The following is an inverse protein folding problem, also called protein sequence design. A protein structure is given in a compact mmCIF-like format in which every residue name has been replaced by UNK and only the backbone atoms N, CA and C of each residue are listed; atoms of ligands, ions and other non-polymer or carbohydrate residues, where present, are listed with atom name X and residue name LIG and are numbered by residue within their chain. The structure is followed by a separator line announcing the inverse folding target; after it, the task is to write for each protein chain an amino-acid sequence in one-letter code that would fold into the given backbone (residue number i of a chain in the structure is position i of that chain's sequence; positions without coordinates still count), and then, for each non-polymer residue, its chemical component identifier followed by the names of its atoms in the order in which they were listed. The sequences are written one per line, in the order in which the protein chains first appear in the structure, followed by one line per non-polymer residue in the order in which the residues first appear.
data_IF_329743372573
#
_entry.id   IF_329743372573
#
_cell.length_a   1.000
_cell.length_b   1.000
_cell.length_c   1.000
_cell.angle_alpha   90.00
_cell.angle_beta   90.00
_cell.angle_gamma   90.00
#
_symmetry.space_group_name_H-M   'P 1'
#
loop_
_entity.id
_entity.type
_entity.pdbx_description
1 polymer ?
#
# COMPACT_ATOMS: atom_id res chain seq x y z
N UNK A 1 59.75 -12.78 3.09
CA UNK A 1 58.44 -12.98 4.35
C UNK A 1 58.14 -11.76 4.79
N UNK A 2 58.68 -10.49 5.05
CA UNK A 2 57.95 -9.26 5.13
C UNK A 2 57.04 -8.46 4.33
N UNK A 3 57.72 -8.76 3.13
CA UNK A 3 56.81 -8.11 2.11
C UNK A 3 55.25 -8.79 2.04
N UNK A 4 55.29 -10.49 2.12
CA UNK A 4 53.98 -10.74 2.14
C UNK A 4 53.17 -10.52 3.00
N UNK A 5 53.97 -10.64 3.87
CA UNK A 5 52.77 -10.15 5.77
C UNK A 5 52.28 -9.02 5.30
N UNK A 6 52.39 -8.01 4.74
CA UNK A 6 52.15 -6.31 4.67
C UNK A 6 51.39 -6.44 3.72
N UNK A 7 51.46 -7.36 2.19
CA UNK A 7 50.29 -7.35 1.61
C UNK A 7 49.17 -7.71 1.99
N UNK A 8 49.15 -9.28 2.83
CA UNK A 8 48.38 -9.56 3.44
C UNK A 8 47.24 -8.95 4.68
N UNK A 9 48.18 -7.63 5.41
CA UNK A 9 47.43 -7.07 6.40
C UNK A 9 46.81 -6.18 5.38
N UNK A 10 47.25 -5.56 3.99
CA UNK A 10 46.85 -4.42 3.38
C UNK A 10 45.26 -5.30 2.86
N UNK A 11 45.22 -6.50 2.52
CA UNK A 11 44.24 -7.01 1.29
C UNK A 11 43.35 -7.41 3.21
N UNK A 12 43.68 -7.80 3.84
CA UNK A 12 42.63 -8.05 5.04
C UNK A 12 42.05 -6.62 5.69
N UNK A 13 42.67 -5.72 5.20
CA UNK A 13 41.99 -4.39 6.13
C UNK A 13 40.94 -3.84 4.84
N UNK A 14 41.04 -4.11 3.86
CA UNK A 14 40.45 -4.25 2.31
C UNK A 14 39.52 -4.63 2.11
N UNK A 15 39.13 -5.95 2.94
CA UNK A 15 38.15 -6.94 3.26
C UNK A 15 37.11 -6.47 4.14
N UNK A 16 38.23 -5.93 5.15
CA UNK A 16 36.92 -5.73 6.62
C UNK A 16 36.56 -4.42 6.49
N UNK A 17 37.23 -3.43 5.66
CA UNK A 17 36.11 -1.67 5.21
C UNK A 17 35.38 -2.18 4.25
N UNK A 18 35.33 -3.26 3.75
CA UNK A 18 34.16 -3.94 2.53
C UNK A 18 33.26 -4.22 2.93
N UNK A 19 33.31 -5.28 4.22
CA UNK A 19 32.43 -5.91 5.07
C UNK A 19 31.61 -5.14 6.07
N UNK A 20 32.45 -3.97 6.48
CA UNK A 20 31.87 -2.76 7.51
C UNK A 20 31.32 -2.17 7.23
N UNK A 21 31.30 -1.68 5.61
CA UNK A 21 31.01 -0.51 4.78
C UNK A 21 29.50 -0.85 4.15
N UNK A 22 29.79 -2.18 3.82
CA UNK A 22 28.50 -2.46 2.90
C UNK A 22 27.42 -2.77 3.45
N UNK A 23 27.06 -3.20 4.69
CA UNK A 23 25.54 -2.81 5.39
C UNK A 23 25.35 -1.23 5.38
N UNK A 24 26.21 -0.21 5.04
CA UNK A 24 26.06 1.14 5.21
C UNK A 24 25.69 1.57 3.30
N UNK A 25 26.46 0.67 2.45
CA UNK A 25 26.31 0.83 1.23
C UNK A 25 24.95 0.45 0.75
N UNK A 26 24.36 -0.34 0.94
CA UNK A 26 23.51 -1.46 0.81
C UNK A 26 21.95 -1.24 1.79
N UNK A 27 21.65 0.06 1.22
CA UNK A 27 20.43 0.84 2.08
C UNK A 27 19.86 0.18 2.10
N UNK A 28 18.45 0.14 2.78
CA UNK A 28 17.44 -0.95 2.95
C UNK A 28 16.64 -0.84 1.39
N UNK A 29 16.27 -1.75 1.00
CA UNK A 29 15.50 -2.07 -0.10
C UNK A 29 14.36 -1.74 -0.30
N UNK A 30 15.28 -1.01 -1.92
CA UNK A 30 14.25 0.06 -2.70
C UNK A 30 13.19 -0.78 -3.15
N UNK A 31 11.53 -0.55 -2.96
CA UNK A 31 10.99 -1.09 -3.73
C UNK A 31 9.75 -0.28 -4.19
N UNK A 32 9.18 -0.81 -5.20
CA UNK A 32 8.34 -0.07 -6.48
C UNK A 32 7.32 0.64 -5.82
N UNK A 33 7.50 1.81 -5.82
CA UNK A 33 6.17 2.83 -5.63
C UNK A 33 4.99 2.81 -6.72
N UNK A 34 3.69 3.42 -6.46
CA UNK A 34 2.70 3.73 -7.36
C UNK A 34 3.09 2.64 -8.83
N UNK A 35 3.51 1.57 -8.47
CA UNK A 35 3.03 0.39 -9.08
C UNK A 35 2.94 -1.22 -8.55
N UNK A 36 2.16 -2.32 -9.12
CA UNK A 36 2.33 -3.40 -8.47
C UNK A 36 3.68 -4.23 -8.48
N UNK A 37 3.92 -4.70 -7.46
CA UNK A 37 5.59 -5.77 -7.62
C UNK A 37 4.94 -7.37 -6.85
N UNK A 38 5.69 -8.18 -7.57
CA UNK A 38 5.58 -9.40 -6.95
C UNK A 38 6.38 -9.71 -5.62
N UNK A 39 5.74 -10.01 -4.83
CA UNK A 39 6.66 -10.62 -3.54
C UNK A 39 6.64 -12.71 -2.88
N UNK A 40 7.45 -12.76 -3.06
CA UNK A 40 7.65 -14.53 -2.43
C UNK A 40 6.90 -14.79 -1.29
N UNK A 41 6.01 -14.99 -1.70
CA UNK A 41 4.50 -15.57 -0.76
C UNK A 41 3.39 -16.22 -2.13
N UNK A 42 2.86 -17.19 -1.34
CA UNK A 42 1.84 -17.91 -2.13
C UNK A 42 1.07 -18.69 -1.27
N UNK A 43 0.43 -18.16 -0.62
CA UNK A 43 -0.99 -18.72 0.51
C UNK A 43 -1.45 -19.63 -0.19
N UNK A 44 -2.17 -20.58 0.54
CA UNK A 44 -2.87 -21.75 0.08
C UNK A 44 -4.60 -21.10 0.20
N UNK A 45 -5.57 -21.44 -0.78
CA UNK A 45 -7.02 -21.57 -0.86
C UNK A 45 -7.17 -19.95 -2.18
N UNK A 46 -8.35 -19.58 -1.56
CA UNK A 46 -8.91 -18.42 -2.39
C UNK A 46 -8.08 -17.42 -2.24
N UNK A 47 -8.06 -16.43 -3.73
CA UNK A 47 -7.67 -15.36 -3.94
C UNK A 47 -8.15 -14.34 -2.84
N UNK A 48 -7.18 -13.64 -2.32
CA UNK A 48 -7.77 -12.41 -1.47
C UNK A 48 -6.83 -11.13 -1.89
N UNK A 49 -8.05 -10.19 -1.78
CA UNK A 49 -7.55 -8.42 -2.02
C UNK A 49 -7.66 -7.91 -0.33
N UNK A 50 -6.76 -7.43 0.09
CA UNK A 50 -6.35 -6.70 1.12
C UNK A 50 -6.35 -4.99 0.84
N UNK A 51 -7.40 -3.91 1.04
CA UNK A 51 -7.29 -2.92 0.54
C UNK A 51 -7.21 -2.10 2.17
N UNK A 52 -5.74 -1.50 2.47
CA UNK A 52 -5.18 -0.75 3.68
C UNK A 52 -5.21 0.74 3.04
N UNK A 53 -5.97 1.43 4.44
CA UNK A 53 -6.25 2.93 4.00
C UNK A 53 -6.73 3.72 5.54
N UNK A 54 -6.96 4.97 4.93
CA UNK A 54 -7.58 5.70 6.15
C UNK A 54 -8.82 6.47 5.85
N UNK A 55 -9.50 7.14 6.03
CA UNK A 55 -10.85 7.85 6.08
C UNK A 55 -10.59 9.15 5.20
N UNK A 56 -9.31 9.56 5.70
CA UNK A 56 -8.95 10.84 4.89
C UNK A 56 -8.11 10.28 3.27
N UNK A 57 -7.54 9.89 3.29
CA UNK A 57 -6.88 9.25 2.46
C UNK A 57 -6.92 10.08 0.84
N UNK A 58 -6.25 10.72 0.24
CA UNK A 58 -6.89 11.15 -1.00
C UNK A 58 -6.45 9.92 -2.45
N UNK A 59 -5.39 9.20 -1.65
CA UNK A 59 -4.79 8.16 -2.59
C UNK A 59 -5.95 7.04 -2.55
N UNK A 60 -6.07 6.50 -1.04
CA UNK A 60 -7.20 5.65 -0.80
C UNK A 60 -8.69 6.13 -1.63
N UNK A 61 -8.86 7.45 -1.23
CA UNK A 61 -10.61 7.74 -2.35
C UNK A 61 -10.52 7.48 -3.44
N UNK A 62 -9.30 7.81 -4.62
CA UNK A 62 -9.02 7.60 -5.76
C UNK A 62 -8.90 6.11 -5.80
N UNK A 63 -8.14 5.40 -5.49
CA UNK A 63 -8.45 4.17 -5.87
C UNK A 63 -8.76 2.98 -5.35
N UNK A 64 -10.00 3.64 -4.53
CA UNK A 64 -11.08 2.76 -4.30
C UNK A 64 -12.68 2.69 -5.27
N UNK A 65 -12.39 3.97 -6.09
CA UNK A 65 -12.69 3.64 -7.71
C UNK A 65 -12.90 2.24 -8.62
N UNK A 66 -11.66 2.42 -9.03
CA UNK A 66 -10.98 0.81 -9.87
C UNK A 66 -10.72 -0.22 -8.99
N UNK A 67 -10.84 0.06 -7.56
CA UNK A 67 -10.76 -1.52 -6.72
C UNK A 67 -12.45 -1.78 -6.55
N UNK A 68 -13.23 -0.91 -6.95
CA UNK A 68 -14.56 -1.33 -6.98
C UNK A 68 -15.01 -1.98 -8.19
N UNK A 69 -14.30 -1.52 -9.40
CA UNK A 69 -15.10 -1.75 -10.77
C UNK A 69 -14.00 -3.33 -10.56
N UNK A 70 -13.40 -3.37 -10.02
CA UNK A 70 -12.25 -4.91 -10.56
C UNK A 70 -13.25 -6.12 -9.66
N UNK A 71 -13.78 -5.38 -8.02
CA UNK A 71 -14.13 -6.49 -7.39
C UNK A 71 -15.56 -6.89 -7.65
N UNK A 72 -16.48 -5.74 -8.19
CA UNK A 72 -17.84 -6.18 -8.74
C UNK A 72 -17.98 -7.16 -9.37
N UNK A 73 -16.98 -7.24 -10.45
CA UNK A 73 -17.11 -8.73 -11.53
C UNK A 73 -16.90 -10.32 -10.95
N UNK A 74 -16.94 -10.19 -9.21
CA UNK A 74 -16.54 -11.27 -8.93
C UNK A 74 -17.61 -11.66 -7.59
N UNK A 75 -17.84 -10.64 -7.32
CA UNK A 75 -18.98 -10.37 -5.98
C UNK A 75 -19.54 -8.85 -6.16
N UNK A 76 -20.58 -9.04 -4.88
CA UNK A 76 -20.97 -7.63 -3.79
C UNK A 76 -20.29 -7.41 -3.53
N UNK A 77 -19.83 -5.61 -3.63
CA UNK A 77 -19.08 -4.73 -2.57
C UNK A 77 -20.39 -3.70 -2.02
N UNK A 78 -20.67 -4.06 -0.63
CA UNK A 78 -21.17 -3.12 -0.16
C UNK A 78 -19.86 -1.67 0.78
N UNK A 79 -20.56 -0.68 0.02
CA UNK A 79 -19.68 0.89 0.17
C UNK A 79 -20.91 2.25 0.91
N UNK A 80 -20.26 3.09 0.89
CA UNK A 80 -20.80 4.41 1.17
C UNK A 80 -19.88 5.47 0.82
N UNK A 81 -20.48 6.54 0.16
CA UNK A 81 -19.66 7.52 -0.75
C UNK A 81 -18.98 8.07 0.37
N UNK A 82 -17.63 8.87 0.51
CA UNK A 82 -16.45 9.66 1.20
C UNK A 82 -16.11 10.49 0.24
N UNK A 83 -15.04 11.38 1.02
CA UNK A 83 -14.20 11.84 0.39
C UNK A 83 -12.77 11.90 1.24
N UNK A 84 -11.40 12.45 0.95
CA UNK A 84 -10.59 12.65 1.58
C UNK A 84 -10.79 13.67 2.15
N UNK A 85 -9.45 13.94 3.38
CA UNK A 85 -9.27 15.11 4.12
C UNK A 85 -9.48 16.47 3.42
N UNK A 86 -10.13 17.62 3.87
CA UNK A 86 -10.56 18.79 3.26
C UNK A 86 -9.21 19.74 3.81
N UNK A 87 -8.38 19.07 4.18
CA UNK A 87 -6.92 19.93 4.61
C UNK A 87 -5.77 19.19 3.77
N UNK A 88 -6.16 17.95 3.02
CA UNK A 88 -4.76 17.28 2.66
C UNK A 88 -4.41 18.08 1.02
N UNK A 89 -3.52 17.58 0.60
CA UNK A 89 -3.16 18.08 -0.75
C UNK A 89 -4.35 17.91 -1.47
N UNK A 90 -4.56 16.88 -1.86
CA UNK A 90 -5.97 16.79 -2.48
C UNK A 90 -7.20 17.29 -1.84
N UNK A 91 -7.70 17.72 -1.26
CA UNK A 91 -8.84 17.93 -0.21
C UNK A 91 -10.12 17.90 -1.39
N UNK A 92 -10.95 16.94 -0.50
CA UNK A 92 -12.32 16.50 -1.26
C UNK A 92 -11.96 15.58 -2.40
N UNK A 93 -10.97 14.80 -2.11
CA UNK A 93 -11.22 13.63 -3.38
C UNK A 93 -12.20 12.86 -3.18
N UNK A 94 -13.30 12.38 -3.95
CA UNK A 94 -14.00 11.78 -3.92
C UNK A 94 -14.02 10.39 -4.08
N UNK A 95 -14.30 9.31 -3.05
CA UNK A 95 -13.87 8.26 -2.66
C UNK A 95 -14.92 7.37 -2.11
N UNK A 96 -15.07 6.07 -1.95
CA UNK A 96 -15.66 5.59 -1.38
C UNK A 96 -14.91 4.31 0.06
N UNK A 97 -15.67 4.20 0.97
CA UNK A 97 -15.64 3.65 2.43
C UNK A 97 -16.19 1.98 2.25
N UNK A 98 -15.34 1.54 1.99
CA UNK A 98 -15.85 -0.25 1.72
C UNK A 98 -16.43 -1.01 2.72
N UNK A 99 -17.69 -1.54 3.22
CA UNK A 99 -18.25 -2.19 4.77
C UNK A 99 -18.07 -3.62 4.54
N UNK A 100 -18.45 -4.01 3.28
CA UNK A 100 -18.26 -5.54 3.57
C UNK A 100 -18.24 -6.18 1.51
N UNK A 101 -18.05 -7.45 1.60
CA UNK A 101 -17.91 -8.50 0.35
C UNK A 101 -18.26 -9.52 0.13
N UNK A 102 -18.96 -9.81 -0.53
CA UNK A 102 -19.63 -11.37 -0.70
C UNK A 102 -19.33 -11.58 -2.10
N UNK A 103 -18.39 -12.83 -2.24
CA UNK A 103 -17.95 -13.85 -3.21
C UNK A 103 -17.95 -14.99 -2.81
N UNK A 104 -18.17 -15.72 -3.98
CA UNK A 104 -17.70 -17.49 -3.87
C UNK A 104 -16.43 -17.46 -4.31
N UNK A 105 -15.66 -16.62 -5.12
CA UNK A 105 -14.30 -16.99 -5.66
C UNK A 105 -13.45 -16.09 -4.58
N UNK A 106 -13.45 -14.98 -4.08
CA UNK A 106 -12.54 -14.19 -3.71
C UNK A 106 -13.08 -13.40 -2.84
N UNK A 107 -11.81 -13.31 -1.56
CA UNK A 107 -11.86 -12.45 -0.07
C UNK A 107 -11.67 -11.37 -0.43
N UNK A 108 -12.29 -10.42 -0.04
CA UNK A 108 -11.74 -8.90 0.05
C UNK A 108 -11.45 -8.42 1.86
N UNK A 109 -10.84 -7.84 1.99
CA UNK A 109 -10.82 -7.60 3.43
C UNK A 109 -10.66 -5.93 3.55
N UNK A 110 -11.42 -5.29 3.97
CA UNK A 110 -10.86 -3.25 4.00
C UNK A 110 -10.66 -2.96 5.19
N UNK A 111 -9.49 -2.27 5.54
CA UNK A 111 -8.90 -1.95 6.69
C UNK A 111 -8.16 -0.34 6.68
N UNK A 112 -9.26 0.24 7.33
CA UNK A 112 -9.39 1.76 7.57
C UNK A 112 -8.84 1.97 9.01
N UNK A 113 -7.41 2.94 9.02
CA UNK A 113 -6.67 2.66 10.41
C UNK A 113 -6.87 3.80 11.12
N UNK A 114 -6.99 5.04 10.02
CA UNK A 114 -7.49 6.52 10.83
C UNK A 114 -8.91 7.28 10.83
N UNK A 115 -9.12 7.90 11.16
CA UNK A 115 -10.32 8.51 10.75
C UNK A 115 -10.22 9.78 9.97
N UNK A 116 -10.82 10.33 9.35
CA UNK A 116 -10.58 11.69 8.82
C UNK A 116 -9.61 12.47 8.26
N UNK A 117 -8.86 13.00 9.83
CA UNK A 117 -7.85 13.97 10.13
C UNK A 117 -6.97 13.46 11.08
N UNK A 118 -6.46 12.16 10.73
CA UNK A 118 -5.87 11.63 11.41
C UNK A 118 -5.33 11.63 12.97
N UNK A 119 -6.54 11.82 13.66
CA UNK A 119 -6.54 12.54 15.50
C UNK A 119 -7.05 11.35 16.09
N UNK A 120 -7.13 10.30 15.10
CA UNK A 120 -8.29 9.12 15.82
C UNK A 120 -7.92 7.90 15.31
N UNK A 121 -8.22 6.67 15.52
CA UNK A 121 -8.66 5.10 14.56
C UNK A 121 -10.20 5.60 13.55
N UNK A 122 -10.10 4.73 12.87
CA UNK A 122 -11.53 5.04 12.10
C UNK A 122 -12.70 5.34 13.10
N UNK A 123 -12.79 4.74 13.99
CA UNK A 123 -14.20 4.86 14.94
C UNK A 123 -14.06 6.08 15.66
N UNK A 124 -12.91 7.30 15.43
CA UNK A 124 -13.15 8.37 16.30
C UNK A 124 -12.49 8.17 17.71
N UNK A 125 -11.95 6.92 18.35
CA UNK A 125 -11.26 6.92 19.25
C UNK A 125 -9.78 7.65 19.04
N UNK A 126 -9.57 8.51 19.48
CA UNK A 126 -8.31 9.30 20.02
C UNK A 126 -6.93 8.52 20.12
N UNK A 127 -6.20 8.87 18.78
CA UNK A 127 -5.07 7.91 19.18
C UNK A 127 -3.64 9.34 19.39
N UNK A 128 -3.27 8.82 20.51
CA UNK A 128 -2.52 9.46 21.45
C UNK A 128 -0.94 8.91 21.22
N UNK A 129 -0.18 9.98 20.56
CA UNK A 129 1.29 9.38 20.28
C UNK A 129 1.58 9.03 19.07
N UNK A 130 2.38 8.30 18.57
CA UNK A 130 2.40 7.99 16.67
C UNK A 130 1.67 7.24 16.47
N UNK A 131 1.32 7.42 15.22
CA UNK A 131 0.14 7.09 14.43
C UNK A 131 0.95 5.96 13.50
N UNK A 132 1.82 5.67 13.37
CA UNK A 132 2.46 4.47 12.44
C UNK A 132 2.23 3.48 13.91
N UNK A 133 2.88 3.62 14.92
CA UNK A 133 2.48 2.38 16.08
C UNK A 133 1.42 1.65 16.15
N UNK A 134 0.68 2.97 16.00
CA UNK A 134 -1.47 2.91 16.13
C UNK A 134 -1.74 2.30 15.04
N UNK A 135 -1.34 2.53 14.29
CA UNK A 135 -1.51 2.03 12.83
C UNK A 135 -1.24 0.34 12.77
N UNK A 136 0.21 0.10 13.01
CA UNK A 136 1.15 -1.21 12.87
C UNK A 136 -0.11 -1.96 14.18
N UNK A 137 -0.48 -1.17 15.70
CA UNK A 137 -0.74 -2.30 15.83
C UNK A 137 -2.53 -2.82 15.89
N UNK A 138 -3.34 -1.80 15.40
CA UNK A 138 -4.62 -1.95 13.99
C UNK A 138 -4.59 -3.16 13.52
N UNK A 139 -3.38 -3.08 12.31
CA UNK A 139 -3.15 -3.85 11.61
C UNK A 139 -2.82 -5.48 11.75
N UNK A 140 -2.05 -5.02 12.82
CA UNK A 140 -1.61 -6.57 13.79
C UNK A 140 -3.17 -7.50 14.20
N UNK A 141 -4.03 -6.37 14.90
CA UNK A 141 -5.23 -7.56 15.36
C UNK A 141 -6.47 -7.56 13.71
N UNK A 142 -6.25 -7.11 12.97
CA UNK A 142 -7.55 -7.01 11.97
C UNK A 142 -6.72 -8.20 10.84
N UNK A 143 -5.44 -8.19 10.73
CA UNK A 143 -4.98 -9.61 9.45
C UNK A 143 -4.40 -10.36 10.02
N UNK A 144 -4.53 -11.56 9.35
CA UNK A 144 -3.44 -12.78 9.46
C UNK A 144 -2.16 -12.45 9.38
N UNK A 145 -0.83 -13.17 10.19
CA UNK A 145 0.10 -12.55 10.45
C UNK A 145 1.07 -12.67 8.87
N UNK A 146 0.85 -13.36 8.01
CA UNK A 146 1.59 -12.80 6.81
C UNK A 146 1.23 -11.51 5.94
N UNK A 147 0.26 -10.93 6.33
CA UNK A 147 -0.11 -10.09 5.81
C UNK A 147 -0.32 -9.22 6.47
N UNK A 148 -0.29 -8.71 7.83
CA UNK A 148 0.17 -7.77 8.47
C UNK A 148 2.00 -7.87 8.56
N UNK A 149 2.82 -8.92 8.38
CA UNK A 149 4.04 -8.57 8.12
C UNK A 149 4.48 -8.20 6.89
N UNK A 150 4.05 -8.41 5.87
CA UNK A 150 4.17 -7.48 4.85
C UNK A 150 3.64 -6.16 4.44
N UNK A 151 2.37 -5.39 5.07
CA UNK A 151 1.98 -3.79 5.01
C UNK A 151 3.30 -3.90 6.06
N UNK A 152 3.25 -4.22 7.16
CA UNK A 152 4.55 -3.70 8.04
C UNK A 152 6.05 -3.44 7.27
N UNK A 153 6.16 -4.59 6.49
CA UNK A 153 7.75 -4.30 6.17
C UNK A 153 7.40 -3.30 4.52
N UNK A 154 6.64 -3.36 4.09
CA UNK A 154 6.76 -2.44 2.74
C UNK A 154 5.59 -1.40 3.06
N UNK A 155 5.71 -0.75 4.23
CA UNK A 155 5.06 0.70 5.12
C UNK A 155 6.01 1.46 5.65
N UNK A 156 6.78 0.58 6.38
CA UNK A 156 7.82 0.87 7.55
C UNK A 156 9.52 0.88 7.32
N UNK A 157 9.70 -0.51 6.53
CA UNK A 157 10.98 -0.75 6.69
C UNK A 157 11.50 -0.83 5.21
N UNK A 158 10.85 -1.43 4.54
CA UNK A 158 11.79 -0.89 2.85
C UNK A 158 11.23 0.75 2.48
N UNK A 159 12.49 1.31 1.98
CA UNK A 159 12.32 2.14 1.21
C UNK A 159 11.65 2.05 0.12
N UNK A 160 11.01 3.50 -0.57
CA UNK A 160 10.47 3.48 -1.45
C UNK A 160 11.03 4.08 -2.73
N UNK A 161 11.07 3.33 -4.07
CA UNK A 161 12.40 3.63 -4.84
C UNK A 161 12.12 4.93 -5.43
N UNK A 162 12.56 5.54 -6.45
CA UNK A 162 12.44 7.24 -7.17
C UNK A 162 13.51 8.23 -6.24
N UNK A 163 14.32 7.51 -5.00
CA UNK A 163 15.36 8.71 -4.65
C UNK A 163 14.37 9.54 -3.67
N UNK A 164 13.81 8.98 -2.69
CA UNK A 164 12.92 9.10 -2.09
C UNK A 164 13.52 9.13 -0.73
N UNK A 165 14.79 8.04 -0.52
CA UNK A 165 15.05 7.42 0.66
C UNK A 165 14.55 7.26 2.14
N UNK A 166 13.50 6.94 1.83
CA UNK A 166 12.22 6.95 2.82
C UNK A 166 11.80 5.94 2.86
N UNK A 167 10.84 5.19 3.78
CA UNK A 167 9.66 4.74 3.90
C UNK A 167 8.40 5.04 3.48
N UNK A 168 7.05 4.56 2.87
CA UNK A 168 6.01 4.73 2.60
C UNK A 168 5.36 5.58 3.83
N UNK A 169 5.59 5.25 5.26
CA UNK A 169 5.19 5.71 6.03
C UNK A 169 5.88 6.99 6.28
N UNK A 170 7.29 7.00 6.59
CA UNK A 170 8.42 8.44 6.82
C UNK A 170 7.64 10.09 5.62
N UNK A 171 7.54 9.55 4.51
CA UNK A 171 7.84 10.08 3.32
C UNK A 171 5.85 11.14 3.23
N UNK A 172 5.28 10.93 4.17
CA UNK A 172 3.63 11.69 4.58
C UNK A 172 4.20 12.37 5.66
N UNK A 173 3.52 13.90 5.77
CA UNK A 173 3.35 14.33 7.13
C UNK A 173 1.72 14.57 7.71
N UNK A 174 1.31 14.05 8.71
CA UNK A 174 2.31 13.67 9.84
C UNK A 174 2.18 12.00 9.36
N UNK A 175 3.75 11.83 9.96
CA UNK A 175 4.15 10.03 9.74
C UNK A 175 3.01 9.35 10.19
N UNK A 176 2.64 8.27 9.07
CA UNK A 176 1.04 7.47 9.18
C UNK A 176 1.61 6.53 8.14
N UNK A 177 0.79 5.31 8.05
CA UNK A 177 0.81 4.15 7.23
C UNK A 177 -0.37 4.77 6.46
N UNK A 178 0.20 4.48 5.08
CA UNK A 178 -0.47 5.21 3.73
C UNK A 178 -1.48 3.45 3.27
N UNK A 179 -1.84 4.34 1.82
CA UNK A 179 -2.48 3.36 1.16
C UNK A 179 -2.05 1.71 0.52
N UNK A 180 -2.26 0.79 0.77
CA UNK A 180 -1.31 -0.29 0.10
C UNK A 180 -2.69 -1.26 -0.18
N UNK A 181 -2.26 -2.03 -1.46
CA UNK A 181 -3.06 -2.78 -1.73
C UNK A 181 -2.50 -4.07 -1.95
N UNK A 182 -3.20 -5.82 -1.24
CA UNK A 182 -2.32 -6.77 -1.42
C UNK A 182 -3.09 -7.56 -2.34
N UNK A 183 -2.54 -8.25 -3.48
CA UNK A 183 -3.66 -9.07 -3.86
C UNK A 183 -2.65 -10.80 -3.89
N UNK A 184 -3.48 -11.87 -3.23
CA UNK A 184 -2.35 -12.87 -3.19
C UNK A 184 -3.61 -14.11 -3.57
N UNK A 185 -2.64 -14.89 -4.25
CA UNK A 185 -3.55 -16.31 -4.60
C UNK A 185 -2.75 -17.50 -4.46
N UNK A 186 -2.77 -18.39 -5.06
CA UNK A 186 -2.14 -19.54 -5.15
C UNK A 186 -0.55 -19.70 -6.46
N UNK A 187 -0.86 -18.69 -6.68
CA UNK A 187 0.27 -18.78 -8.11
C UNK A 187 1.09 -17.17 -7.81
N UNK A 188 0.30 -16.39 -6.66
CA UNK A 188 1.44 -15.03 -6.66
C UNK A 188 0.57 -14.76 -5.51
N UNK A 189 1.96 -13.38 -4.69
CA UNK A 189 1.09 -12.38 -4.10
C UNK A 189 1.73 -10.82 -5.15
N UNK A 190 1.03 -10.50 -4.80
CA UNK A 190 1.12 -9.00 -5.60
C UNK A 190 1.06 -7.50 -4.79
N UNK A 191 2.03 -6.66 -4.50
CA UNK A 191 1.78 -5.69 -3.48
C UNK A 191 1.89 -4.27 -4.14
N UNK A 192 0.36 -3.42 -4.41
CA UNK A 192 0.81 -1.78 -4.07
C UNK A 192 1.16 -1.21 -3.16
N UNK A 193 1.96 0.24 -3.42
CA UNK A 193 2.28 0.49 -2.02
C UNK A 193 2.31 1.82 -3.19
N UNK A 194 1.13 3.04 -2.76
CA UNK A 194 0.83 4.22 -3.44
C UNK A 194 -0.46 4.57 -4.56
N UNK A 195 -0.20 5.14 -5.33
CA UNK A 195 -1.39 5.53 -5.94
C UNK A 195 -1.10 4.66 -7.77
N UNK A 196 -2.31 4.28 -8.54
CA UNK A 196 -2.00 4.00 -9.83
C UNK A 196 -2.50 5.17 -10.72
N UNK A 197 -2.87 6.01 -9.72
CA UNK A 197 -3.14 7.81 -10.99
C UNK A 197 -2.91 8.72 -9.98
N UNK A 198 -3.09 9.77 -10.13
CA UNK A 198 -2.75 10.76 -9.48
C UNK A 198 -4.50 11.47 -8.81
N UNK A 199 -4.89 11.59 -7.78
CA UNK A 199 -6.14 12.14 -6.56
C UNK A 199 -6.28 13.34 -7.84
N UNK A 200 -5.45 13.99 -8.33
CA UNK A 200 -5.84 15.42 -9.35
C UNK A 200 -6.85 15.35 -10.09
N UNK A 201 -7.14 14.21 -10.75
CA UNK A 201 -7.44 13.74 -11.63
C UNK A 201 -9.39 13.49 -11.58
N UNK A 202 -9.15 13.57 -10.52
CA UNK A 202 -10.78 13.47 -10.09
C UNK A 202 -11.14 14.37 -9.12
N UNK A 203 -10.57 14.48 -8.50
CA UNK A 203 -10.52 16.34 -7.73
C UNK A 203 -11.48 17.20 -8.34
N UNK A 204 -13.13 17.05 -7.25
CA UNK A 204 -14.07 18.19 -7.92
C UNK A 204 -15.04 17.29 -8.71
N UNK A 205 -15.15 16.05 -9.03
CA UNK A 205 -15.76 14.93 -9.53
C UNK A 205 -16.85 14.90 -8.47
N UNK A 206 -17.84 14.26 -8.91
CA UNK A 206 -18.82 13.71 -8.55
C UNK A 206 -18.98 12.17 -7.97
N UNK A 207 -19.47 11.77 -7.42
CA UNK A 207 -19.94 10.80 -6.91
C UNK A 207 -20.50 9.95 -8.27
N UNK A 208 -21.62 10.53 -8.45
CA UNK A 208 -22.44 9.67 -9.65
C UNK A 208 -21.48 9.94 -10.72
N UNK A 209 -21.35 11.03 -11.17
CA UNK A 209 -20.47 10.92 -12.53
C UNK A 209 -18.99 9.76 -12.34
N UNK A 210 -18.55 9.33 -11.45
CA UNK A 210 -17.67 8.84 -11.67
C UNK A 210 -18.17 7.30 -11.07
N UNK A 211 -19.49 6.92 -11.31
CA UNK A 211 -20.14 5.60 -11.28
C UNK A 211 -20.58 5.29 -12.90
N UNK A 212 -20.98 6.26 -13.11
CA UNK A 212 -21.78 5.91 -14.24
C UNK A 212 -20.87 5.72 -15.60
N UNK A 213 -19.34 7.14 -15.28
CA UNK A 213 -18.47 6.92 -16.51
C UNK A 213 -17.30 6.44 -16.25
N UNK A 214 -17.01 5.00 -16.00
CA UNK A 214 -15.95 4.43 -15.62
C UNK A 214 -15.03 4.04 -16.67
N UNK A 215 -15.89 4.15 -17.90
CA UNK A 215 -15.47 3.66 -19.31
C UNK A 215 -14.50 4.94 -20.23
N UNK A 216 -14.89 6.41 -19.55
CA UNK A 216 -14.72 7.42 -20.36
C UNK A 216 -13.67 7.80 -19.52
N UNK A 217 -13.27 7.82 -18.16
CA UNK A 217 -12.68 8.11 -17.21
C UNK A 217 -11.30 6.84 -17.19
N UNK A 218 -10.47 7.34 -18.33
CA UNK A 218 -9.20 6.40 -18.74
C UNK A 218 -8.47 6.16 -17.63
N UNK A 219 -8.09 6.89 -17.11
CA UNK A 219 -7.26 6.69 -15.68
C UNK A 219 -8.27 5.40 -14.52
N UNK A 220 -9.24 5.66 -14.66
CA UNK A 220 -9.97 4.84 -13.69
C UNK A 220 -9.64 3.31 -14.29
N UNK A 221 -10.10 3.42 -15.19
CA UNK A 221 -10.31 2.21 -16.45
C UNK A 221 -9.11 1.46 -16.43
N UNK A 222 -8.15 2.42 -16.75
CA UNK A 222 -6.98 1.72 -16.99
C UNK A 222 -6.13 1.30 -15.89
N UNK A 223 -6.37 1.34 -14.67
CA UNK A 223 -6.37 0.74 -12.92
C UNK A 223 -6.74 -0.24 -12.67
N UNK A 224 -8.55 0.10 -13.29
CA UNK A 224 -9.07 -1.58 -12.69
C UNK A 224 -8.08 -2.48 -13.88
N UNK A 225 -7.97 -2.21 -14.81
CA UNK A 225 -7.54 -3.22 -15.71
C UNK A 225 -5.99 -3.71 -15.13
N UNK A 226 -5.67 -2.85 -14.47
CA UNK A 226 -4.28 -3.09 -14.05
C UNK A 226 -5.04 -4.05 -13.01
N UNK A 227 -5.55 -3.94 -11.26
CA UNK A 227 -5.82 -4.74 -10.87
C UNK A 227 -6.27 -6.07 -10.90
N UNK A 228 -7.38 -6.11 -12.42
CA UNK A 228 -7.85 -7.20 -12.84
C UNK A 228 -6.70 -7.86 -13.13
N UNK A 229 -5.78 -7.46 -14.18
CA UNK A 229 -4.41 -8.50 -14.86
C UNK A 229 -3.32 -9.02 -13.10
N UNK A 230 -3.58 -8.79 -11.82
CA UNK A 230 -2.90 -9.03 -10.72
C UNK A 230 -3.94 -9.91 -10.12
N UNK A 231 -5.54 -10.02 -10.07
CA UNK A 231 -5.95 -10.41 -9.99
C UNK A 231 -5.81 -11.82 -11.15
N UNK A 232 -6.03 -12.11 -11.90
CA UNK A 232 -5.73 -13.17 -12.80
C UNK A 232 -4.30 -13.63 -12.69
N UNK A 233 -3.54 -13.01 -12.51
CA UNK A 233 -2.26 -13.24 -11.81
C UNK A 233 -1.75 -13.98 -10.05
N UNK A 234 -3.08 -14.00 -9.80
CA UNK A 234 -2.76 -14.63 -8.25
C UNK A 234 -3.27 -15.69 -8.56
N UNK A 235 -4.26 -15.86 -9.25
CA UNK A 235 -5.15 -16.95 -9.22
C UNK A 235 -4.51 -18.48 -9.89
#
# INVERSE_FOLDING_TARGET
MKKYFRIALIIGSIILAIIIISPFMLGPFEEPHNRFFEVNYKPPGKERVIFISWAGCPIGASLSWPLYFALEKYGNVSYYNWHSDPSDSFPFTPGLIFTNYYSSSINASFVYLYNESLTGNFYNKTISGNLVTAGLKELKSDLPLPYYQMAEKYTTKDWISGGYFSTSADSVQPHHINTIIIISGSSGTYILNGELYSPSLINGDTHSHLMEDDQNLTYIHDACKEINQYLNKAE
#
